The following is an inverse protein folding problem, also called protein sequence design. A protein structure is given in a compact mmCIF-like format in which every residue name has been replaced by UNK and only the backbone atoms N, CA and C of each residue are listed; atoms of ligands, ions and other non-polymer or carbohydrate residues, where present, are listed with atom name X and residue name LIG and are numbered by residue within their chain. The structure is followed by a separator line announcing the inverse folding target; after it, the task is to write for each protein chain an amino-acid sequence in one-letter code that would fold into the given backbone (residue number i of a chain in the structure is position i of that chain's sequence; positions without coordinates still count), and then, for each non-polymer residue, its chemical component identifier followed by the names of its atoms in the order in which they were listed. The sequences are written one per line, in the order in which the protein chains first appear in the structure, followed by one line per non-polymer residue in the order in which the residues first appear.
data_IF_055446289367
#
_entry.id   IF_055446289367
#
_cell.length_a   1.000
_cell.length_b   1.000
_cell.length_c   1.000
_cell.angle_alpha   90.00
_cell.angle_beta   90.00
_cell.angle_gamma   90.00
#
_symmetry.space_group_name_H-M   'P 1'
#
loop_
_entity.id
_entity.type
_entity.pdbx_description
1 polymer ?
#
# COMPACT_ATOMS: atom_id res chain seq x y z
N UNK A 1 -11.76 7.84 -0.38
CA UNK A 1 -12.72 8.30 0.31
C UNK A 1 -13.64 7.06 1.38
N UNK A 2 -14.29 7.09 2.03
CA UNK A 2 -14.68 6.19 2.72
C UNK A 2 -15.91 5.64 1.85
N UNK A 3 -16.77 5.91 1.24
CA UNK A 3 -17.73 5.79 0.35
C UNK A 3 -17.13 4.69 -0.87
N UNK A 4 -15.98 5.33 -1.02
CA UNK A 4 -15.09 4.44 -2.29
C UNK A 4 -14.94 2.58 -1.27
N UNK A 5 -14.29 2.97 -0.05
CA UNK A 5 -14.11 2.18 0.52
C UNK A 5 -15.39 0.58 0.69
N UNK A 6 -16.47 1.51 0.64
CA UNK A 6 -17.90 0.63 0.58
C UNK A 6 -17.40 -0.48 -0.69
N UNK A 7 -17.51 0.33 -1.81
CA UNK A 7 -17.95 -0.11 -3.07
C UNK A 7 -16.71 -1.06 -2.90
N UNK A 8 -15.43 -1.21 -2.71
CA UNK A 8 -14.26 -2.15 -3.11
C UNK A 8 -14.70 -3.18 -1.61
N UNK A 9 -15.28 -3.15 -0.97
CA UNK A 9 -15.72 -4.42 -0.12
C UNK A 9 -16.77 -5.21 -0.27
N UNK A 10 -17.60 -4.26 -1.56
CA UNK A 10 -19.04 -5.29 -1.90
C UNK A 10 -18.14 -6.13 -3.21
N UNK A 11 -16.87 -5.70 -4.19
CA UNK A 11 -16.05 -6.52 -4.41
C UNK A 11 -15.63 -7.58 -4.20
N UNK A 12 -14.54 -6.89 -2.96
CA UNK A 12 -13.60 -8.44 -2.37
C UNK A 12 -13.85 -7.60 -0.50
N UNK A 13 -14.93 -8.84 -0.46
CA UNK A 13 -15.47 -8.54 1.28
C UNK A 13 -14.46 -9.37 1.92
N UNK A 14 -13.03 -9.02 2.45
CA UNK A 14 -11.94 -9.89 2.56
C UNK A 14 -10.79 -8.77 3.45
N UNK A 15 -11.26 -9.01 4.53
CA UNK A 15 -10.23 -7.70 5.47
C UNK A 15 -8.70 -7.82 5.15
N UNK A 16 -8.07 -8.65 4.71
CA UNK A 16 -6.76 -9.19 4.22
C UNK A 16 -6.47 -8.33 3.05
N UNK A 17 -7.26 -7.78 2.60
CA UNK A 17 -6.89 -6.67 0.77
C UNK A 17 -7.79 -5.64 1.02
N UNK A 18 -8.70 -5.49 1.71
CA UNK A 18 -9.36 -4.38 1.68
C UNK A 18 -10.30 -4.50 2.91
N UNK A 19 -9.94 -3.22 3.39
CA UNK A 19 -10.44 -3.05 4.91
C UNK A 19 -12.25 -3.30 5.26
N UNK A 20 -12.29 -3.23 5.85
CA UNK A 20 -13.67 -3.45 6.83
C UNK A 20 -14.82 -1.66 6.66
N UNK A 21 -15.42 -1.16 5.88
CA UNK A 21 -15.56 0.27 5.66
C UNK A 21 -16.48 0.43 7.44
N UNK A 22 -16.59 -0.17 7.96
CA UNK A 22 -17.27 -0.09 9.51
C UNK A 22 -16.46 0.31 10.11
N UNK A 23 -15.52 -0.16 10.48
CA UNK A 23 -13.97 -0.42 11.16
C UNK A 23 -13.39 1.23 10.33
N UNK A 24 -12.65 1.25 9.14
CA UNK A 24 -12.35 2.01 7.67
C UNK A 24 -10.99 1.64 7.98
N UNK A 25 -10.49 2.33 6.86
CA UNK A 25 -8.51 2.45 6.73
C UNK A 25 -8.02 3.73 6.91
N UNK A 26 -7.20 2.92 6.79
CA UNK A 26 -5.86 3.96 7.11
C UNK A 26 -5.91 5.26 6.08
N UNK A 27 -6.04 4.54 4.46
CA UNK A 27 -6.69 5.60 3.55
C UNK A 27 -8.17 6.56 3.69
N UNK A 28 -8.75 5.56 4.77
CA UNK A 28 -9.89 6.84 4.87
C UNK A 28 -9.35 8.14 5.96
N UNK A 29 -8.52 7.68 6.80
CA UNK A 29 -7.78 8.76 7.65
C UNK A 29 -6.80 9.43 7.43
N UNK A 30 -6.63 9.41 6.01
CA UNK A 30 -5.45 10.44 5.48
C UNK A 30 -3.96 9.99 5.45
N UNK A 31 -4.05 8.56 6.05
CA UNK A 31 -2.90 8.24 6.25
C UNK A 31 -1.57 6.95 6.02
N UNK A 32 -2.30 7.58 4.90
CA UNK A 32 -1.84 5.89 4.34
C UNK A 32 -1.64 6.52 2.48
N UNK A 33 -0.10 6.18 1.77
CA UNK A 33 -0.45 5.99 0.54
C UNK A 33 0.50 4.90 0.10
N UNK A 34 -0.35 4.56 -1.23
CA UNK A 34 0.18 3.10 -2.08
C UNK A 34 1.25 3.98 -3.46
N UNK A 35 2.43 3.67 -3.37
CA UNK A 35 3.19 3.96 -4.13
C UNK A 35 4.47 3.47 -4.91
N UNK A 36 5.01 3.89 -5.70
CA UNK A 36 5.86 2.73 -6.73
C UNK A 36 7.55 3.79 -6.77
N UNK A 37 8.68 3.32 -7.30
CA UNK A 37 9.51 4.20 -7.58
C UNK A 37 9.72 4.20 -8.99
N UNK A 38 9.76 5.76 -9.47
CA UNK A 38 10.31 5.84 -10.65
C UNK A 38 12.15 6.07 -11.17
N UNK A 39 12.41 5.57 -11.69
CA UNK A 39 14.09 5.85 -12.56
C UNK A 39 14.14 7.10 -12.98
N UNK A 40 14.25 8.45 -12.56
CA UNK A 40 14.34 9.31 -13.16
C UNK A 40 15.40 9.80 -14.62
N UNK A 41 16.51 8.28 -14.96
CA UNK A 41 16.98 8.48 -15.93
C UNK A 41 16.24 8.08 -17.10
N UNK A 42 15.37 6.89 -17.05
CA UNK A 42 14.63 5.78 -17.90
C UNK A 42 13.30 7.04 -18.10
N UNK A 43 12.64 6.99 -16.90
CA UNK A 43 11.59 7.71 -16.59
C UNK A 43 10.69 6.29 -16.51
N UNK A 44 10.87 5.43 -16.44
CA UNK A 44 10.06 3.99 -15.92
C UNK A 44 9.75 3.77 -14.67
N UNK A 45 8.66 3.09 -14.09
CA UNK A 45 8.82 2.33 -12.99
C UNK A 45 9.76 1.54 -12.75
N UNK A 46 10.41 1.46 -11.58
CA UNK A 46 11.14 0.33 -11.17
C UNK A 46 10.16 -1.50 -11.24
N UNK A 47 10.79 -2.21 -12.01
CA UNK A 47 10.22 -3.70 -11.49
C UNK A 47 10.04 -3.57 -9.90
N UNK A 48 8.68 -4.37 -9.98
CA UNK A 48 8.24 -4.48 -8.37
C UNK A 48 7.32 -5.79 -8.65
N UNK A 49 7.61 -6.29 -7.39
CA UNK A 49 6.88 -7.78 -7.18
C UNK A 49 5.66 -8.66 -8.02
N UNK A 50 4.60 -7.19 -8.14
CA UNK A 50 3.20 -7.65 -8.87
C UNK A 50 3.05 -5.82 -9.20
N UNK A 51 1.62 -5.77 -10.18
CA UNK A 51 0.90 -4.87 -10.35
C UNK A 51 0.61 -4.38 -8.90
N UNK A 52 0.20 -3.17 -8.72
CA UNK A 52 -1.14 -2.52 -7.40
C UNK A 52 -2.35 -3.49 -8.00
N UNK A 53 -2.75 -3.62 -6.32
CA UNK A 53 -4.05 -4.50 -6.07
C UNK A 53 -3.80 -5.84 -6.74
N UNK A 54 -2.69 -6.41 -6.39
CA UNK A 54 -2.85 -7.89 -6.91
C UNK A 54 -2.66 -8.78 -5.29
N UNK A 55 -3.94 -9.40 -5.83
CA UNK A 55 -4.05 -9.99 -4.21
C UNK A 55 -3.74 -11.41 -4.19
N UNK A 56 -2.66 -11.56 -3.73
CA UNK A 56 -1.97 -13.27 -4.36
C UNK A 56 -0.51 -12.62 -2.99
N UNK A 57 -0.11 -13.97 -2.45
CA UNK A 57 0.71 -13.96 -1.66
C UNK A 57 2.27 -13.50 -2.53
N UNK A 58 1.72 -13.45 -3.83
CA UNK A 58 3.45 -13.05 -4.68
C UNK A 58 3.46 -11.10 -4.59
N UNK A 59 2.51 -10.01 -4.17
CA UNK A 59 2.58 -9.26 -3.53
C UNK A 59 3.07 -8.50 -2.02
N UNK A 60 3.47 -9.53 -1.23
CA UNK A 60 3.92 -9.66 0.04
C UNK A 60 5.53 -9.28 0.20
N UNK A 61 5.80 -8.79 1.43
CA UNK A 61 6.53 -8.64 1.69
C UNK A 61 7.78 -8.85 2.14
N UNK A 62 7.39 -10.22 2.19
CA UNK A 62 8.22 -11.64 2.56
C UNK A 62 8.40 -12.87 1.74
N UNK A 63 7.69 -12.60 0.23
CA UNK A 63 7.69 -13.27 -0.54
C UNK A 63 8.98 -13.42 -1.60
N UNK A 64 9.77 -14.67 -1.72
CA UNK A 64 10.57 -14.34 -2.03
C UNK A 64 11.08 -15.12 -3.53
N UNK A 65 9.92 -15.87 -4.09
CA UNK A 65 10.19 -16.49 -5.54
C UNK A 65 10.02 -15.41 -6.86
N UNK A 66 10.79 -14.20 -6.51
CA UNK A 66 11.21 -13.37 -7.96
C UNK A 66 12.29 -13.15 -7.94
N UNK A 67 12.83 -12.52 -9.20
CA UNK A 67 13.79 -12.31 -9.62
C UNK A 67 14.57 -11.42 -8.39
N UNK A 68 15.76 -11.44 -8.26
CA UNK A 68 16.84 -10.71 -7.15
C UNK A 68 16.66 -9.39 -7.25
N UNK A 69 16.64 -8.60 -8.43
CA UNK A 69 16.83 -7.41 -8.87
C UNK A 69 15.25 -6.73 -8.32
N UNK A 70 13.81 -7.62 -8.64
CA UNK A 70 12.47 -7.32 -7.78
C UNK A 70 12.29 -7.02 -6.59
N UNK A 71 13.23 -8.19 -5.90
CA UNK A 71 13.30 -8.35 -4.55
C UNK A 71 13.68 -6.84 -4.05
N UNK A 72 15.29 -7.04 -4.78
CA UNK A 72 15.98 -5.27 -4.15
C UNK A 72 15.30 -4.12 -4.57
N UNK A 73 13.93 -3.98 -5.67
CA UNK A 73 13.94 -2.78 -5.74
C UNK A 73 12.49 -2.66 -4.61
N UNK A 74 12.01 -3.73 -4.15
CA UNK A 74 11.07 -3.80 -3.66
C UNK A 74 11.63 -3.47 -1.97
N UNK A 75 12.96 -3.77 -1.58
CA UNK A 75 13.14 -3.72 -0.14
C UNK A 75 13.98 -2.12 -0.26
N UNK A 76 14.41 -1.94 -1.61
CA UNK A 76 14.42 0.04 -1.67
C UNK A 76 13.43 0.60 -1.14
N UNK A 77 12.55 0.33 -1.68
CA UNK A 77 11.56 1.19 -1.07
C UNK A 77 10.88 1.07 -0.01
N UNK A 78 10.42 0.10 0.62
CA UNK A 78 10.77 -0.81 2.31
C UNK A 78 11.57 0.47 3.23
N UNK A 79 13.05 0.14 2.80
CA UNK A 79 13.88 0.71 3.65
C UNK A 79 13.50 2.47 3.52
N UNK A 80 13.42 3.16 1.93
CA UNK A 80 13.06 4.00 1.96
C UNK A 80 11.56 4.81 2.76
N UNK A 81 10.73 4.29 2.67
CA UNK A 81 9.93 4.48 3.43
C UNK A 81 9.34 4.52 5.26
N UNK A 82 10.48 3.22 5.75
CA UNK A 82 10.76 2.83 6.95
C UNK A 82 11.65 3.94 7.69
N UNK A 83 12.68 3.46 7.16
CA UNK A 83 13.74 4.59 7.72
C UNK A 83 13.62 5.68 7.74
N UNK A 84 13.64 6.35 6.79
CA UNK A 84 13.85 7.65 6.64
C UNK A 84 12.36 8.28 6.63
N UNK A 85 11.10 7.60 5.82
CA UNK A 85 9.54 8.15 6.31
C UNK A 85 8.78 7.94 7.57
N UNK A 86 9.54 7.40 7.97
CA UNK A 86 9.25 6.46 9.32
C UNK A 86 7.63 6.04 9.23
N UNK A 87 7.30 5.33 8.15
CA UNK A 87 6.11 4.99 7.36
C UNK A 87 6.17 3.54 8.07
N UNK A 88 5.06 2.59 8.45
CA UNK A 88 4.90 1.06 8.75
C UNK A 88 4.49 0.62 7.38
N UNK A 89 4.88 -0.71 7.26
CA UNK A 89 4.67 -1.64 5.97
C UNK A 89 3.33 -2.42 6.67
N UNK A 90 2.33 -2.63 5.28
CA UNK A 90 1.39 -3.63 5.37
C UNK A 90 1.68 -4.64 4.52
N UNK A 91 2.36 -6.23 5.62
CA UNK A 91 3.16 -7.54 4.85
C UNK A 91 3.04 -8.02 3.51
N UNK A 92 1.27 -7.85 3.44
CA UNK A 92 0.55 -7.96 2.48
C UNK A 92 0.87 -7.67 1.33
N UNK A 93 1.08 -6.34 1.31
CA UNK A 93 1.15 -5.64 -0.03
C UNK A 93 2.38 -4.34 -0.05
N UNK A 94 3.45 -4.61 -0.74
CA UNK A 94 4.54 -3.90 -1.00
C UNK A 94 4.30 -2.51 -1.44
N UNK A 95 3.49 -2.40 -1.87
CA UNK A 95 2.98 -0.30 -2.13
C UNK A 95 2.49 0.25 -0.87
N UNK A 96 1.83 -0.68 0.30
CA UNK A 96 1.25 0.15 0.97
C UNK A 96 2.36 0.76 1.90
N UNK A 97 2.40 1.76 2.34
CA UNK A 97 2.63 1.98 3.67
C UNK A 97 2.00 3.53 4.67
N UNK A 98 1.72 2.91 5.70
CA UNK A 98 1.11 3.99 6.82
C UNK A 98 2.07 4.65 7.64
N UNK A 99 1.86 6.16 7.72
CA UNK A 99 2.05 6.51 8.82
C UNK A 99 1.24 6.48 10.34
N UNK A 100 2.43 5.88 10.87
CA UNK A 100 1.82 5.31 12.58
C UNK A 100 0.49 6.11 13.32
N UNK A 101 0.96 7.87 13.33
CA UNK A 101 0.15 8.70 13.76
C UNK A 101 -0.83 8.68 13.69
N UNK A 102 -1.56 8.77 12.34
CA UNK A 102 -2.71 8.73 11.70
C UNK A 102 -3.93 7.27 12.04
N UNK A 103 -3.56 6.64 13.30
CA UNK A 103 -4.70 5.70 13.91
C UNK A 103 -4.99 6.45 14.72
N UNK A 104 -4.96 8.05 15.15
CA UNK A 104 -5.72 8.77 16.12
C UNK A 104 -6.19 9.84 15.20
N UNK A 105 -6.61 9.86 13.89
CA UNK A 105 -7.21 10.76 12.80
C UNK A 105 -8.74 10.29 12.48
N UNK A 106 -9.37 11.50 13.13
CA UNK A 106 -11.08 10.85 12.42
C UNK A 106 -11.18 10.20 11.01
N UNK A 107 -12.01 9.61 11.00
CA UNK A 107 -12.12 8.66 9.58
C UNK A 107 -13.22 9.99 8.81
N UNK A 108 -12.12 10.22 7.80
CA UNK A 108 -12.97 11.15 6.86
C UNK A 108 -13.66 10.72 5.45
N UNK A 109 -14.61 11.09 4.78
CA UNK A 109 -15.02 10.89 3.67
C UNK A 109 -15.26 11.86 2.75
N UNK A 110 -13.33 11.92 2.08
CA UNK A 110 -13.29 13.19 1.89
C UNK A 110 -13.70 13.06 0.19
N UNK A 111 -14.48 14.44 -0.29
CA UNK A 111 -15.32 14.03 -1.90
C UNK A 111 -14.37 15.50 -2.83
N UNK A 112 -13.33 14.84 -3.71
CA UNK A 112 -12.91 15.98 -4.53
C UNK A 112 -14.17 16.50 -5.13
N UNK A 113 -13.75 17.93 -5.47
CA UNK A 113 -15.15 19.00 -6.25
C UNK A 113 -14.70 18.34 -7.48
#
# INVERSE_FOLDING_TARGET
PRSVQYRMWEIVPDPRYVADPNIGSSHNRGGAVDLTIIDFSTKDELDMPTTFDFFGAEAHHDYMDHPLEVIANRELLKNLMTNVGSFSIYPEEWWHYKYPPSDNFPLLDFQPK
#
